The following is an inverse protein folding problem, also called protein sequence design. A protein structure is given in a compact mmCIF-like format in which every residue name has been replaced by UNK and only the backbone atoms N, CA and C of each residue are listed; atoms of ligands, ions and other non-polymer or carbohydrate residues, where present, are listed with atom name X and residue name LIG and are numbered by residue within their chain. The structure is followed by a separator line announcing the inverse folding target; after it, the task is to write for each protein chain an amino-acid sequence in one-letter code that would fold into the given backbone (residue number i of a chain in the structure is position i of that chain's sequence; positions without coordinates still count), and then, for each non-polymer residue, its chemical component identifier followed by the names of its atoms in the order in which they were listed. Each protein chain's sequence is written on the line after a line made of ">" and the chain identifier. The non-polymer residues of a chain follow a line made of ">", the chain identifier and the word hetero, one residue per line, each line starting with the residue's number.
data_IF_406070977297
#
_entry.id   IF_406070977297
#
_cell.length_a   1.000
_cell.length_b   1.000
_cell.length_c   1.000
_cell.angle_alpha   90.00
_cell.angle_beta   90.00
_cell.angle_gamma   90.00
#
_symmetry.space_group_name_H-M   'P 1'
#
loop_
_entity.id
_entity.type
_entity.pdbx_description
1 polymer ?
#
# COMPACT_ATOMS: atom_id res chain seq x y z
N UNK A 1 28.31 33.10 19.97
CA UNK A 1 28.44 31.47 19.86
C UNK A 1 27.67 30.27 19.56
N UNK A 2 27.21 30.19 21.03
CA UNK A 2 26.52 28.81 20.69
C UNK A 2 25.45 28.77 19.59
N UNK A 3 24.47 29.81 19.23
CA UNK A 3 23.44 30.12 18.29
C UNK A 3 24.05 30.31 16.14
N UNK A 4 25.34 30.53 16.71
CA UNK A 4 26.16 30.48 15.28
C UNK A 4 26.40 29.02 15.28
N UNK A 5 26.67 28.12 15.74
CA UNK A 5 27.23 26.54 15.75
C UNK A 5 25.83 25.75 15.52
N UNK A 6 24.63 26.42 16.08
CA UNK A 6 23.42 26.02 15.89
C UNK A 6 23.26 26.41 13.99
N UNK A 7 23.29 27.35 13.78
CA UNK A 7 22.68 27.79 11.93
C UNK A 7 24.29 26.94 11.43
N UNK A 8 25.26 27.25 11.89
CA UNK A 8 26.17 26.48 11.27
C UNK A 8 26.00 24.67 11.09
N UNK A 9 25.64 23.87 12.36
CA UNK A 9 25.40 22.65 12.49
C UNK A 9 23.83 22.59 11.37
N UNK A 10 22.71 23.26 11.03
CA UNK A 10 21.80 23.27 10.50
C UNK A 10 21.91 23.29 9.00
N UNK A 11 22.63 24.05 8.64
CA UNK A 11 23.35 24.37 7.00
C UNK A 11 24.16 22.87 6.82
N UNK A 12 24.76 21.94 7.74
CA UNK A 12 25.55 21.31 7.57
C UNK A 12 25.15 19.66 7.42
N UNK A 13 24.01 20.56 8.00
CA UNK A 13 22.34 19.12 7.74
C UNK A 13 21.72 18.80 6.52
N UNK A 14 21.61 20.69 5.97
CA UNK A 14 20.76 20.66 5.13
C UNK A 14 21.34 20.22 3.54
N UNK A 15 22.73 20.40 3.53
CA UNK A 15 23.16 20.06 2.49
C UNK A 15 23.71 18.48 1.87
N UNK A 16 23.78 17.43 3.07
CA UNK A 16 23.17 16.15 3.38
C UNK A 16 22.48 15.61 2.52
N UNK A 17 21.45 16.32 1.65
CA UNK A 17 20.34 16.11 1.26
C UNK A 17 19.53 15.96 -0.35
N UNK A 18 21.38 16.54 -1.19
CA UNK A 18 20.72 16.56 -2.65
C UNK A 18 21.62 15.83 -3.47
N UNK A 19 21.70 14.17 -3.20
CA UNK A 19 23.01 13.11 -3.89
C UNK A 19 22.12 12.33 -4.64
N UNK A 20 21.29 11.96 -5.32
CA UNK A 20 20.74 10.72 -5.85
C UNK A 20 20.79 10.87 -7.35
N UNK A 21 21.59 10.72 -7.98
CA UNK A 21 21.70 10.06 -9.16
C UNK A 21 20.93 10.06 -10.46
N UNK A 22 21.04 10.51 -11.52
CA UNK A 22 20.61 10.51 -12.21
C UNK A 22 21.04 8.57 -12.52
N UNK A 23 20.02 7.81 -12.79
CA UNK A 23 20.06 6.72 -14.16
C UNK A 23 18.73 5.50 -13.04
N UNK A 24 17.79 5.85 -12.81
CA UNK A 24 16.64 5.20 -12.55
C UNK A 24 15.58 5.05 -13.66
N UNK A 25 15.47 4.40 -14.99
CA UNK A 25 14.48 4.66 -15.94
C UNK A 25 13.27 3.95 -15.74
N UNK A 26 12.80 4.08 -14.30
CA UNK A 26 11.45 3.74 -13.17
C UNK A 26 11.35 4.60 -12.47
N UNK A 27 10.81 5.58 -11.98
CA UNK A 27 10.69 6.68 -10.92
C UNK A 27 9.91 6.04 -10.14
N UNK A 28 10.19 5.15 -8.84
CA UNK A 28 9.43 4.88 -7.93
C UNK A 28 8.40 5.93 -7.26
N UNK A 29 7.18 5.39 -7.02
CA UNK A 29 6.54 6.63 -5.64
C UNK A 29 7.00 6.53 -5.12
N UNK A 30 6.66 8.00 -4.79
CA UNK A 30 7.35 8.68 -3.43
C UNK A 30 6.52 8.28 -2.07
N UNK A 31 7.44 8.33 -1.04
CA UNK A 31 6.26 8.08 -0.15
C UNK A 31 4.65 8.83 0.56
N UNK A 32 4.93 10.11 0.36
CA UNK A 32 4.24 11.18 0.47
C UNK A 32 3.27 11.37 -0.68
N UNK A 33 3.49 10.47 -2.27
CA UNK A 33 2.30 10.01 -2.89
C UNK A 33 1.47 8.59 -2.53
N UNK A 34 2.23 7.86 -2.26
CA UNK A 34 1.73 6.77 -1.39
C UNK A 34 0.63 7.32 -0.61
N UNK A 35 0.97 8.23 -0.32
CA UNK A 35 0.08 8.40 1.73
C UNK A 35 -1.16 9.71 0.88
N UNK A 36 -0.66 9.87 0.03
CA UNK A 36 -1.62 11.20 -0.77
C UNK A 36 -2.96 10.07 -1.16
N UNK A 37 -2.54 8.80 -1.77
CA UNK A 37 -3.73 8.33 -2.38
C UNK A 37 -4.21 7.44 -1.59
N UNK A 38 -3.43 6.33 -0.55
CA UNK A 38 -3.95 5.52 0.42
C UNK A 38 -4.79 6.53 1.57
N UNK A 39 -4.79 8.33 1.53
CA UNK A 39 -5.69 8.86 2.91
C UNK A 39 -7.16 9.14 2.11
N UNK A 40 -6.97 9.66 0.55
CA UNK A 40 -7.87 10.00 -0.13
C UNK A 40 -8.88 8.83 -0.47
N UNK A 41 -8.25 7.18 -0.26
CA UNK A 41 -9.17 6.52 -0.82
C UNK A 41 -9.55 5.73 0.71
N UNK A 42 -9.19 6.00 1.37
CA UNK A 42 -9.57 6.01 3.24
C UNK A 42 -10.68 6.60 3.39
N UNK A 43 -10.32 8.05 3.10
CA UNK A 43 -11.69 9.24 3.56
C UNK A 43 -12.99 9.00 2.71
N UNK A 44 -13.05 8.50 1.43
CA UNK A 44 -14.08 8.07 0.53
C UNK A 44 -14.89 7.01 1.01
N UNK A 45 -13.56 5.57 1.60
CA UNK A 45 -14.65 4.40 1.89
C UNK A 45 -14.98 4.58 3.85
N UNK A 46 -14.50 5.57 4.16
CA UNK A 46 -14.93 5.72 5.55
C UNK A 46 -16.18 7.00 5.26
N UNK A 47 -16.20 7.42 4.36
CA UNK A 47 -17.99 8.49 3.98
C UNK A 47 -18.97 7.61 3.59
N UNK A 48 -18.48 6.67 2.74
CA UNK A 48 -19.57 5.20 1.83
C UNK A 48 -20.00 4.48 3.69
N UNK A 49 -18.93 3.93 3.94
CA UNK A 49 -19.48 3.07 5.52
C UNK A 49 -20.04 4.03 6.67
N UNK A 50 -19.64 5.53 6.69
CA UNK A 50 -20.32 6.35 7.47
C UNK A 50 -21.93 6.48 7.58
N UNK A 51 -22.38 6.13 6.54
CA UNK A 51 -23.86 6.22 6.32
C UNK A 51 -24.51 5.02 6.98
N UNK A 52 -24.34 3.96 6.77
CA UNK A 52 -24.52 2.76 7.64
C UNK A 52 -25.08 3.02 9.55
N UNK A 53 -26.03 3.31 9.92
CA UNK A 53 -26.36 3.04 11.43
C UNK A 53 -26.50 1.61 12.21
N UNK A 54 -25.61 0.60 11.42
CA UNK A 54 -25.20 -0.76 12.21
C UNK A 54 -25.12 -0.93 13.21
N UNK A 55 -25.43 -1.54 14.66
CA UNK A 55 -25.01 -1.91 16.05
C UNK A 55 -24.87 -3.17 15.63
N UNK A 56 -23.44 -3.62 16.11
CA UNK A 56 -22.95 -4.36 16.27
C UNK A 56 -23.43 -4.99 18.19
N UNK A 57 -23.89 -6.11 18.13
CA UNK A 57 -24.14 -6.98 19.14
C UNK A 57 -22.89 -7.61 19.40
N UNK A 58 -22.23 -7.18 20.77
CA UNK A 58 -21.51 -8.39 21.33
C UNK A 58 -21.80 -9.23 22.60
N UNK A 59 -22.97 -9.14 22.45
CA UNK A 59 -23.46 -10.37 23.42
C UNK A 59 -23.26 -12.06 23.64
N UNK A 60 -22.41 -12.14 23.89
CA UNK A 60 -21.97 -13.76 23.98
C UNK A 60 -22.86 -14.49 25.03
N UNK A 61 -23.97 -14.92 24.65
CA UNK A 61 -25.08 -15.88 25.76
C UNK A 61 -24.25 -16.90 26.51
N UNK A 62 -23.38 -16.65 26.71
CA UNK A 62 -22.48 -18.17 27.68
C UNK A 62 -21.99 -17.38 28.61
N UNK A 63 -21.18 -16.01 28.32
CA UNK A 63 -19.91 -15.24 29.21
C UNK A 63 -20.51 -14.15 30.07
N UNK A 64 -21.21 -13.71 29.76
CA UNK A 64 -21.90 -12.61 30.52
C UNK A 64 -23.35 -12.11 30.37
N UNK A 65 -23.49 -12.59 32.33
CA UNK A 65 -24.54 -12.85 32.62
C UNK A 65 -25.31 -11.16 32.77
N UNK A 66 -24.44 -9.82 32.46
CA UNK A 66 -24.73 -8.89 32.24
C UNK A 66 -24.27 -8.48 30.39
N UNK A 67 -25.04 -8.17 29.57
CA UNK A 67 -24.73 -7.91 28.25
C UNK A 67 -24.20 -6.62 28.10
N UNK A 68 -23.06 -6.61 27.45
CA UNK A 68 -22.56 -5.80 26.67
C UNK A 68 -23.24 -4.85 26.01
N UNK A 69 -22.65 -3.45 26.30
CA UNK A 69 -23.49 -2.72 25.53
C UNK A 69 -23.05 -2.56 24.23
N UNK A 70 -24.33 -2.28 23.46
CA UNK A 70 -24.05 -2.57 22.36
C UNK A 70 -23.34 -1.30 21.92
N UNK A 71 -21.82 -2.06 20.44
CA UNK A 71 -21.50 -1.09 19.91
C UNK A 71 -21.60 -0.38 18.74
N UNK A 72 -21.91 0.65 18.01
CA UNK A 72 -22.41 1.45 16.76
C UNK A 72 -20.96 0.95 15.56
N UNK A 73 -21.14 0.60 14.83
CA UNK A 73 -20.31 -0.05 14.08
C UNK A 73 -19.76 0.99 13.08
N UNK A 74 -20.00 2.53 13.05
CA UNK A 74 -19.03 3.44 13.23
C UNK A 74 -17.73 3.86 13.88
N UNK A 75 -17.90 3.22 15.41
CA UNK A 75 -16.76 3.11 16.11
C UNK A 75 -16.02 2.06 16.58
N UNK A 76 -16.43 1.34 15.77
CA UNK A 76 -15.81 -0.16 15.96
C UNK A 76 -14.85 -0.46 14.92
N UNK A 77 -13.96 -1.19 15.70
CA UNK A 77 -13.00 -1.74 14.82
C UNK A 77 -12.75 -2.72 13.59
N UNK A 78 -13.66 -2.95 14.07
CA UNK A 78 -14.37 -3.85 12.37
C UNK A 78 -14.49 -3.34 11.29
N UNK A 79 -15.29 -2.15 11.13
CA UNK A 79 -15.11 -1.39 9.89
C UNK A 79 -13.86 -0.59 9.50
N UNK A 80 -12.95 -0.42 10.84
CA UNK A 80 -11.67 -0.21 10.18
C UNK A 80 -10.93 -1.24 9.55
N UNK A 81 -11.09 -2.18 9.73
CA UNK A 81 -10.41 -3.67 8.70
C UNK A 81 -10.87 -3.92 7.59
N UNK A 82 -13.03 -3.52 7.69
CA UNK A 82 -13.83 -3.46 5.96
C UNK A 82 -12.86 -2.59 5.53
N UNK A 83 -12.91 -1.37 6.12
CA UNK A 83 -12.49 0.03 4.93
C UNK A 83 -10.72 -0.27 4.71
N UNK A 84 -10.25 -0.57 5.50
CA UNK A 84 -8.63 -0.81 5.22
C UNK A 84 -8.72 -2.05 3.85
N UNK A 85 -9.13 -2.83 3.97
CA UNK A 85 -9.36 -4.41 3.00
C UNK A 85 -10.33 -3.82 1.34
N UNK A 86 -10.79 -2.20 1.61
CA UNK A 86 -10.99 -2.08 0.18
C UNK A 86 -10.51 -0.84 -0.61
N UNK A 87 -9.88 -0.16 0.55
CA UNK A 87 -8.92 1.00 0.02
C UNK A 87 -8.03 -0.20 -0.80
N UNK A 88 -7.57 -1.41 -0.37
CA UNK A 88 -6.15 -1.94 -1.42
C UNK A 88 -6.74 -2.22 -2.40
N UNK A 89 -7.96 -2.78 -2.37
CA UNK A 89 -8.67 -3.45 -3.99
C UNK A 89 -8.30 -1.66 -4.82
N UNK A 90 -9.25 -0.56 -4.74
CA UNK A 90 -9.41 0.69 -5.04
C UNK A 90 -7.62 1.32 -5.69
N UNK A 91 -7.15 0.72 -4.80
CA UNK A 91 -5.11 1.10 -5.47
C UNK A 91 -5.31 0.60 -6.50
N UNK A 92 -5.72 -0.85 -6.65
CA UNK A 92 -4.87 -1.38 -7.82
C UNK A 92 -5.78 -1.01 -9.41
N UNK A 93 -6.69 0.16 -8.99
CA UNK A 93 -7.54 0.34 -10.22
C UNK A 93 -6.64 1.49 -11.29
N UNK A 94 -5.08 1.92 -10.04
CA UNK A 94 -4.74 3.35 -10.60
C UNK A 94 -3.41 2.60 -11.85
N UNK A 95 -3.50 4.06 -12.94
CA UNK A 95 -2.76 3.41 -13.46
C UNK A 95 -1.64 4.57 -13.79
N UNK A 96 -0.80 4.66 -14.52
CA UNK A 96 0.43 5.32 -14.62
C UNK A 96 0.05 6.22 -15.83
N UNK A 97 -0.13 7.85 -15.93
CA UNK A 97 0.00 8.28 -16.76
C UNK A 97 1.14 9.34 -17.01
N UNK A 98 1.66 8.81 -17.82
CA UNK A 98 3.48 9.41 -18.51
C UNK A 98 3.09 10.89 -18.51
N UNK A 99 1.96 11.23 -19.55
CA UNK A 99 1.89 12.71 -20.06
C UNK A 99 1.72 13.68 -18.72
N UNK A 100 1.13 13.36 -17.27
CA UNK A 100 1.02 13.87 -16.24
C UNK A 100 2.39 14.26 -15.14
N UNK A 101 2.64 15.29 -15.02
CA UNK A 101 3.12 15.53 -14.15
C UNK A 101 3.48 15.22 -12.50
N UNK A 102 4.04 15.14 -11.42
CA UNK A 102 4.15 15.13 -10.32
C UNK A 102 3.06 14.08 -9.59
N UNK A 103 2.16 14.36 -8.67
CA UNK A 103 1.71 13.20 -7.77
C UNK A 103 0.33 13.47 -8.60
N UNK A 104 -0.16 13.35 -9.75
CA UNK A 104 -1.16 13.72 -10.62
C UNK A 104 -1.09 12.56 -12.03
N UNK A 105 0.48 11.88 -11.61
CA UNK A 105 0.38 10.97 -12.89
C UNK A 105 -0.22 9.29 -12.56
N UNK A 106 -0.72 9.34 -11.39
CA UNK A 106 -1.14 8.39 -10.87
C UNK A 106 -3.16 8.49 -10.75
N UNK A 107 -3.80 7.93 -11.94
CA UNK A 107 -5.20 8.19 -12.59
C UNK A 107 -5.79 6.95 -12.44
N UNK A 108 -6.91 6.82 -12.34
CA UNK A 108 -7.74 5.31 -12.46
C UNK A 108 -8.75 5.75 -13.89
N UNK A 109 -8.26 4.41 -14.83
CA UNK A 109 -8.84 4.96 -16.22
C UNK A 109 -7.23 4.20 -16.97
N UNK A 110 -7.57 4.66 -18.71
CA UNK A 110 -6.00 4.46 -19.40
C UNK A 110 -5.86 5.94 -19.39
N UNK A 111 -3.94 5.54 -19.70
CA UNK A 111 -3.30 7.03 -20.20
C UNK A 111 -3.78 7.58 -21.79
N UNK A 112 -3.21 8.68 -21.61
CA UNK A 112 -4.19 9.30 -23.09
C UNK A 112 -3.69 8.69 -24.01
N UNK A 113 -1.81 8.58 -24.30
CA UNK A 113 -1.27 7.84 -25.22
C UNK A 113 -2.09 6.38 -25.20
N UNK A 114 -2.41 5.55 -24.33
CA UNK A 114 -2.75 4.50 -24.69
C UNK A 114 -4.27 4.40 -25.39
N UNK A 115 -5.20 5.41 -25.22
CA UNK A 115 -6.29 5.72 -25.17
C UNK A 115 -6.04 5.93 -27.20
N UNK A 116 -5.13 6.89 -27.13
CA UNK A 116 -4.77 7.08 -28.67
C UNK A 116 -4.08 6.22 -29.21
N UNK A 117 -3.16 5.51 -28.95
CA UNK A 117 -2.66 3.87 -29.05
C UNK A 117 -4.04 3.07 -29.70
N UNK A 118 -4.60 2.65 -28.98
CA UNK A 118 -6.05 2.03 -29.22
C UNK A 118 -6.72 2.49 -30.15
N UNK A 119 -7.02 3.61 -30.48
CA UNK A 119 -7.71 4.18 -31.28
C UNK A 119 -7.33 3.83 -32.73
N UNK A 120 -5.73 3.51 -32.89
CA UNK A 120 -5.16 3.87 -33.73
C UNK A 120 -5.64 2.13 -34.42
N UNK A 121 -5.12 1.22 -33.45
CA UNK A 121 -5.53 -0.41 -33.68
C UNK A 121 -6.50 -0.72 -34.00
N UNK A 122 -7.88 -0.10 -33.48
CA UNK A 122 -9.14 -0.24 -33.55
C UNK A 122 -9.47 0.34 -34.81
N UNK A 123 -8.80 1.65 -35.43
CA UNK A 123 -9.07 1.58 -36.93
C UNK A 123 -8.10 0.87 -38.12
N UNK A 124 -7.63 -0.20 -37.53
CA UNK A 124 -6.87 -0.82 -38.00
C UNK A 124 -5.16 -0.82 -38.78
N UNK A 125 -4.78 0.43 -38.06
CA UNK A 125 -3.39 0.67 -38.34
C UNK A 125 -2.57 -0.48 -37.56
N UNK A 126 -1.74 -1.25 -38.28
CA UNK A 126 -0.70 -1.67 -37.31
C UNK A 126 0.05 -0.95 -36.74
N UNK A 127 -0.01 -0.60 -34.91
CA UNK A 127 1.30 -0.30 -34.47
C UNK A 127 2.64 -1.05 -33.99
N UNK A 128 3.27 -1.51 -34.42
CA UNK A 128 3.92 -2.58 -33.89
C UNK A 128 4.88 -1.81 -32.50
N UNK A 129 4.09 -2.27 -31.59
CA UNK A 129 4.98 -2.91 -30.22
C UNK A 129 5.66 -3.81 -30.00
N UNK A 130 6.81 -3.94 -28.96
CA UNK A 130 7.70 -4.78 -28.29
C UNK A 130 6.68 -6.16 -27.85
N UNK A 131 5.59 -5.41 -27.04
CA UNK A 131 4.46 -6.28 -26.15
C UNK A 131 2.97 -6.32 -27.05
N UNK A 132 2.83 -7.37 -27.08
CA UNK A 132 1.73 -8.22 -27.80
C UNK A 132 0.43 -7.68 -27.31
N UNK A 133 -0.50 -7.45 -27.73
CA UNK A 133 -1.89 -6.43 -27.25
C UNK A 133 -2.49 -6.96 -26.26
N UNK A 134 -2.30 -8.08 -25.90
CA UNK A 134 -3.00 -8.81 -24.39
C UNK A 134 -2.26 -8.41 -23.52
N UNK A 135 -0.84 -8.27 -23.41
CA UNK A 135 -0.38 -7.70 -22.35
C UNK A 135 -0.27 -6.00 -21.92
N UNK A 136 -0.88 -5.56 -22.95
CA UNK A 136 -0.91 -3.88 -23.26
C UNK A 136 -1.70 -3.08 -21.84
N UNK A 137 -2.72 -4.26 -20.90
CA UNK A 137 -3.60 -4.00 -19.63
C UNK A 137 -2.03 -4.23 -18.53
N UNK A 138 -1.27 -4.65 -19.02
CA UNK A 138 -0.35 -4.86 -17.55
C UNK A 138 0.49 -3.67 -17.25
N UNK A 139 0.35 -3.48 -15.46
CA UNK A 139 1.14 -2.40 -14.97
C UNK A 139 2.60 -2.78 -15.33
N UNK A 140 2.77 -1.04 -14.87
CA UNK A 140 4.04 -0.79 -15.36
C UNK A 140 4.93 -1.04 -13.56
N UNK A 141 6.32 -0.78 -13.36
CA UNK A 141 6.64 -1.50 -12.03
C UNK A 141 6.27 -0.15 -11.24
N UNK A 142 6.45 0.73 -11.63
CA UNK A 142 5.94 2.10 -10.33
C UNK A 142 4.69 1.82 -10.52
N UNK A 143 3.51 1.11 -11.14
CA UNK A 143 1.85 1.06 -10.35
C UNK A 143 2.37 -0.55 -9.48
N UNK A 144 2.96 -1.44 -10.00
CA UNK A 144 3.51 -2.74 -9.45
C UNK A 144 3.99 -2.28 -7.77
N UNK A 145 4.79 -1.77 -7.64
CA UNK A 145 5.08 -0.90 -6.19
C UNK A 145 4.04 -0.40 -5.51
N UNK A 146 3.13 0.79 -6.10
CA UNK A 146 2.25 1.43 -5.25
C UNK A 146 1.36 0.80 -4.64
N UNK A 147 1.05 -0.64 -5.51
CA UNK A 147 0.09 -1.69 -5.46
C UNK A 147 0.80 -3.28 -4.18
N UNK A 148 2.39 -3.00 -3.85
CA UNK A 148 2.92 -3.55 -2.86
C UNK A 148 3.07 -2.90 -1.53
N UNK A 149 2.17 -1.81 -1.14
CA UNK A 149 2.44 -0.99 -0.20
C UNK A 149 2.16 -1.77 1.17
N UNK A 150 2.90 -1.51 2.39
CA UNK A 150 2.71 -2.56 3.40
C UNK A 150 1.11 -2.57 4.06
N UNK A 151 0.09 -1.38 3.84
CA UNK A 151 -1.51 -1.96 4.25
C UNK A 151 -2.30 -3.22 3.36
N UNK A 152 -1.28 -3.19 2.10
CA UNK A 152 -2.21 -4.38 1.47
C UNK A 152 -1.33 -5.69 1.12
N UNK A 153 0.03 -5.36 1.49
CA UNK A 153 0.72 -6.91 2.15
C UNK A 153 0.43 -7.47 3.10
N UNK A 154 -0.08 -6.82 4.24
CA UNK A 154 -0.79 -7.41 4.90
C UNK A 154 -1.49 -8.77 4.61
N UNK A 155 -2.39 -8.91 3.65
CA UNK A 155 -3.36 -9.37 3.13
C UNK A 155 -3.00 -10.40 1.63
N UNK A 156 -1.46 -10.27 1.08
CA UNK A 156 -1.35 -10.85 0.61
C UNK A 156 -0.47 -11.96 0.89
N UNK A 157 -0.93 -13.07 0.30
CA UNK A 157 -0.05 -14.54 1.15
C UNK A 157 2.06 -14.14 1.17
N UNK A 158 2.29 -13.38 0.22
CA UNK A 158 3.60 -12.74 -0.06
C UNK A 158 3.89 -12.10 1.47
N UNK A 159 3.17 -11.60 2.09
CA UNK A 159 3.55 -10.73 2.95
C UNK A 159 3.85 -11.61 4.43
N UNK A 160 2.59 -12.64 4.47
CA UNK A 160 2.37 -13.09 5.48
C UNK A 160 3.82 -14.33 5.88
N UNK A 161 4.95 -14.44 4.48
CA UNK A 161 5.95 -15.21 4.90
C UNK A 161 7.42 -13.96 5.36
N UNK A 162 6.93 -13.11 5.18
CA UNK A 162 8.02 -12.05 5.83
C UNK A 162 8.05 -11.85 7.27
N UNK A 163 6.81 -11.41 7.58
CA UNK A 163 6.24 -11.21 9.16
C UNK A 163 6.59 -12.66 10.22
N UNK A 164 7.22 -13.76 9.62
CA UNK A 164 7.66 -14.35 10.24
C UNK A 164 8.71 -14.40 11.18
N UNK A 165 8.77 -13.51 12.66
CA UNK A 165 9.70 -12.75 13.14
C UNK A 165 11.08 -13.37 13.52
N UNK A 166 12.42 -12.65 13.62
CA UNK A 166 13.75 -13.60 13.66
C UNK A 166 13.43 -14.12 14.64
N UNK A 167 12.92 -13.80 15.91
CA UNK A 167 12.87 -14.27 17.38
C UNK A 167 12.09 -15.75 17.43
N UNK A 168 11.33 -15.72 16.21
CA UNK A 168 10.57 -17.48 16.64
C UNK A 168 11.57 -18.47 15.98
N UNK A 169 12.41 -18.02 14.89
CA UNK A 169 13.43 -19.14 14.53
C UNK A 169 14.32 -19.11 15.44
N UNK A 170 15.05 -18.08 15.85
CA UNK A 170 15.86 -18.46 17.24
C UNK A 170 15.57 -19.58 18.61
N UNK A 171 14.29 -19.10 19.02
CA UNK A 171 13.94 -20.06 20.15
C UNK A 171 13.54 -21.57 19.29
N UNK A 172 12.96 -21.58 18.05
CA UNK A 172 12.79 -23.41 17.55
C UNK A 172 14.24 -23.60 17.40
N UNK A 173 15.07 -23.11 16.93
CA UNK A 173 16.32 -23.70 17.41
C UNK A 173 17.07 -24.08 18.55
N UNK A 174 16.63 -23.21 19.63
CA UNK A 174 17.38 -23.26 21.01
C UNK A 174 16.90 -24.27 21.91
N UNK A 175 15.34 -24.89 21.20
CA UNK A 175 14.56 -25.83 21.76
C UNK A 175 14.74 -27.51 21.01
N UNK A 176 15.56 -27.25 19.75
CA UNK A 176 15.49 -28.58 19.16
C UNK A 176 17.33 -28.86 19.50
N UNK A 177 18.18 -28.31 19.97
CA UNK A 177 19.40 -28.17 20.64
C UNK A 177 19.37 -28.90 22.35
N UNK A 178 18.31 -28.32 22.64
CA UNK A 178 18.05 -28.88 24.86
C UNK A 178 17.56 -30.06 24.32
N UNK A 179 16.87 -30.46 22.85
CA UNK A 179 16.14 -31.51 22.91
C UNK A 179 17.41 -32.77 22.27
N UNK A 180 18.14 -32.48 21.62
CA UNK A 180 19.07 -33.33 21.44
C UNK A 180 20.43 -33.51 22.24
N UNK A 181 20.51 -32.40 23.48
CA UNK A 181 21.60 -32.64 24.46
C UNK A 181 21.11 -33.56 26.07
N UNK A 182 19.26 -33.79 25.57
CA UNK A 182 18.97 -34.58 26.56
C UNK A 182 18.83 -35.83 26.31
N UNK A 183 19.33 -36.11 25.20
CA UNK A 183 18.75 -37.58 24.95
C UNK A 183 20.31 -38.52 24.49
N UNK A 184 21.22 -37.97 24.50
CA UNK A 184 22.99 -38.14 25.00
C UNK A 184 22.96 -38.25 26.69
#
# INVERSE_FOLDING_TARGET
>A
MVLAAYVWFLLVFCSVGAAKDEEDWVHLPNKCEVCKFVSIEMKSAFEETGKTKEVIDRNYRFIDGKGAPPIKYHKSDLRFIEVVENVCQRLLEYNLHKERTGSNRFAKGMSETFSTLHGLVNKGVNVVMDIPFELWNETSAEVADLKKQPVCRRNSPAGRRETRQPSQRTRRRKRRRRREERRG
#
